data_IF_579368242420
#
_entry.id   IF_579368242420
#
_cell.length_a   1.000
_cell.length_b   1.000
_cell.length_c   1.000
_cell.angle_alpha   90.00
_cell.angle_beta   90.00
_cell.angle_gamma   90.00
#
_symmetry.space_group_name_H-M   'P 1'
#
loop_
_entity.id
_entity.type
_entity.pdbx_description
1 polymer ?
#
# COMPACT_ATOMS: atom_id res chain seq x y z
N UNK A 1 0.40 27.16 -26.91
CA UNK A 1 0.65 25.43 -26.09
C UNK A 1 0.00 24.63 -27.20
N UNK A 2 1.19 23.65 -27.50
CA UNK A 2 0.42 21.87 -28.36
C UNK A 2 -0.85 21.37 -27.22
N UNK A 3 -1.51 21.50 -27.81
CA UNK A 3 -2.80 21.24 -27.18
C UNK A 3 -2.91 19.53 -27.11
N UNK A 4 -1.86 18.67 -28.05
CA UNK A 4 -2.02 17.32 -27.85
C UNK A 4 -1.09 16.77 -28.06
N UNK A 5 -0.38 15.48 -27.79
CA UNK A 5 0.66 14.71 -27.92
C UNK A 5 0.41 14.16 -29.59
N UNK A 6 1.42 14.24 -30.51
CA UNK A 6 2.45 14.04 -31.96
C UNK A 6 3.13 12.76 -31.92
N UNK A 7 2.89 12.23 -32.86
CA UNK A 7 3.62 10.62 -33.18
C UNK A 7 5.24 11.65 -32.51
N UNK A 8 5.87 12.22 -33.20
CA UNK A 8 7.16 13.00 -33.05
C UNK A 8 7.38 12.95 -31.08
N UNK A 9 6.80 13.57 -30.55
CA UNK A 9 6.12 13.65 -29.03
C UNK A 9 6.39 12.49 -28.29
N UNK A 10 5.20 11.30 -29.06
CA UNK A 10 5.58 9.74 -28.31
C UNK A 10 6.74 9.04 -28.81
N UNK A 11 7.32 9.18 -29.65
CA UNK A 11 9.13 8.53 -30.03
C UNK A 11 9.74 9.77 -29.03
N UNK A 12 9.77 10.61 -28.92
CA UNK A 12 10.66 11.33 -27.82
C UNK A 12 10.74 10.71 -26.75
N UNK A 13 9.78 10.75 -26.12
CA UNK A 13 9.04 9.92 -24.83
C UNK A 13 9.75 8.61 -24.73
N UNK A 14 9.19 7.50 -25.49
CA UNK A 14 9.86 6.51 -25.77
C UNK A 14 11.16 5.99 -25.57
N UNK A 15 11.91 7.35 -26.29
CA UNK A 15 13.58 7.34 -26.68
C UNK A 15 13.82 7.78 -25.25
N UNK A 16 13.36 8.82 -24.66
CA UNK A 16 13.65 9.24 -22.80
C UNK A 16 13.89 8.36 -22.17
N UNK A 17 12.84 7.07 -22.68
CA UNK A 17 12.69 6.24 -20.82
C UNK A 17 13.75 5.16 -22.01
N UNK A 18 14.13 4.61 -22.62
CA UNK A 18 15.14 3.48 -23.59
C UNK A 18 16.21 3.77 -23.19
N UNK A 19 16.40 5.22 -22.86
CA UNK A 19 17.87 5.81 -22.99
C UNK A 19 18.46 6.04 -21.08
N UNK A 20 17.14 5.95 -20.57
CA UNK A 20 16.82 6.05 -19.17
C UNK A 20 17.64 7.69 -18.62
N UNK A 21 16.67 8.34 -19.48
CA UNK A 21 16.98 9.95 -19.15
C UNK A 21 15.72 10.39 -18.47
N UNK A 22 15.96 10.12 -16.71
CA UNK A 22 14.68 9.94 -15.74
C UNK A 22 14.51 11.12 -15.11
N UNK A 23 15.20 12.52 -15.43
CA UNK A 23 15.28 13.69 -15.16
C UNK A 23 13.84 13.97 -15.85
N UNK A 24 13.44 14.00 -16.81
CA UNK A 24 12.14 14.78 -17.55
C UNK A 24 11.27 13.86 -16.81
N UNK A 25 10.70 12.90 -16.48
CA UNK A 25 9.99 12.36 -15.31
C UNK A 25 9.98 12.79 -13.58
N UNK A 26 11.00 13.84 -13.29
CA UNK A 26 11.11 14.47 -11.82
C UNK A 26 9.92 15.56 -11.77
N UNK A 27 9.71 16.06 -12.91
CA UNK A 27 8.70 16.96 -13.03
C UNK A 27 7.62 16.96 -13.05
N UNK A 28 7.11 15.63 -12.82
CA UNK A 28 5.64 14.80 -12.91
C UNK A 28 5.32 14.85 -11.44
N UNK A 29 4.61 15.60 -10.60
CA UNK A 29 4.07 14.91 -9.42
C UNK A 29 2.63 14.39 -9.22
N UNK A 30 2.40 13.45 -8.71
CA UNK A 30 1.05 12.90 -7.82
C UNK A 30 0.50 13.00 -6.65
N UNK A 31 -0.34 13.62 -5.99
CA UNK A 31 -0.80 13.32 -4.56
C UNK A 31 -2.11 12.01 -5.08
N UNK A 32 -1.44 10.99 -4.14
CA UNK A 32 -2.78 9.81 -3.29
C UNK A 32 -3.03 9.83 -2.32
N UNK A 33 -4.57 9.71 -1.88
CA UNK A 33 -5.25 9.46 -1.09
C UNK A 33 -5.15 8.35 -0.57
N UNK A 34 -4.39 7.89 0.08
CA UNK A 34 -4.06 5.99 0.80
C UNK A 34 -5.42 5.72 1.98
N UNK A 35 -5.95 4.74 1.67
CA UNK A 35 -6.19 4.03 3.29
C UNK A 35 -5.77 2.25 3.36
N UNK A 36 -5.10 2.48 3.95
CA UNK A 36 -4.13 1.05 4.21
C UNK A 36 -4.34 0.84 5.73
N UNK A 37 -4.25 -0.68 6.18
CA UNK A 37 -3.48 -1.01 7.46
C UNK A 37 -1.97 -0.63 7.75
N UNK A 38 -2.08 -0.05 8.98
CA UNK A 38 -0.44 0.03 9.41
C UNK A 38 0.43 -0.54 9.26
N UNK A 39 0.42 -1.99 8.66
CA UNK A 39 1.36 -3.06 8.46
C UNK A 39 2.09 -2.47 7.14
N UNK A 40 0.77 -2.21 6.06
CA UNK A 40 1.26 -1.84 4.71
C UNK A 40 1.72 -0.66 4.60
N UNK A 41 1.31 0.62 5.34
CA UNK A 41 1.91 1.78 5.35
C UNK A 41 3.13 1.52 5.85
N UNK A 42 3.41 1.10 7.11
CA UNK A 42 4.73 0.43 7.22
C UNK A 42 5.72 -0.02 6.56
N UNK A 43 5.24 -0.66 5.15
CA UNK A 43 6.06 -0.83 4.05
C UNK A 43 6.06 0.62 2.98
N UNK A 44 5.07 0.98 2.69
CA UNK A 44 5.10 2.06 1.69
C UNK A 44 5.80 3.47 2.25
N UNK A 45 5.71 3.48 3.63
CA UNK A 45 6.90 4.28 4.23
C UNK A 45 8.31 4.06 3.98
N UNK A 46 8.73 2.99 3.58
CA UNK A 46 10.01 3.04 3.38
C UNK A 46 10.94 3.27 1.68
N UNK A 47 9.60 3.52 1.15
CA UNK A 47 10.19 4.61 0.10
C UNK A 47 10.29 5.72 0.19
N UNK A 48 11.37 6.25 0.78
CA UNK A 48 11.53 8.15 1.95
C UNK A 48 11.94 9.10 0.42
N UNK A 49 11.36 8.54 -0.95
CA UNK A 49 11.29 9.38 -1.58
C UNK A 49 10.00 10.26 -2.10
N UNK A 50 9.24 9.78 -1.13
CA UNK A 50 7.93 10.59 -1.03
C UNK A 50 7.88 11.33 -0.17
N UNK A 51 6.87 12.38 0.04
CA UNK A 51 6.15 13.23 0.85
C UNK A 51 4.89 12.54 1.32
N UNK A 52 5.02 12.61 2.78
CA UNK A 52 3.36 11.93 3.78
C UNK A 52 3.13 12.71 4.25
N UNK A 53 2.35 13.08 4.37
CA UNK A 53 0.97 13.48 5.71
C UNK A 53 0.20 12.61 6.16
N UNK A 54 0.03 12.04 7.59
CA UNK A 54 -0.56 10.76 7.97
C UNK A 54 -1.80 11.87 9.14
N UNK A 55 -2.88 10.74 8.97
CA UNK A 55 -3.72 11.56 10.29
C UNK A 55 -3.37 10.72 11.56
N UNK A 56 -3.35 11.18 12.47
CA UNK A 56 -2.84 10.91 13.54
C UNK A 56 -3.75 10.47 14.91
N UNK A 57 -3.87 9.43 15.41
CA UNK A 57 -4.50 8.90 16.70
C UNK A 57 -3.98 9.35 18.06
N UNK A 58 -3.39 10.37 17.98
CA UNK A 58 -3.48 11.42 19.33
C UNK A 58 -4.14 12.53 18.86
N UNK A 59 -4.78 13.08 17.93
CA UNK A 59 -6.08 13.67 17.71
C UNK A 59 -7.33 13.41 17.57
N UNK A 60 -7.07 12.35 17.13
CA UNK A 60 -8.61 11.43 16.67
C UNK A 60 -8.68 10.19 17.48
N UNK A 61 -9.61 9.47 17.39
CA UNK A 61 -10.47 8.41 17.88
C UNK A 61 -11.87 7.73 17.32
N UNK A 62 -11.85 8.56 15.94
CA UNK A 62 -13.43 8.72 15.12
C UNK A 62 -12.41 7.65 14.39
N UNK A 63 -13.95 6.56 14.04
CA UNK A 63 -13.92 5.86 12.70
C UNK A 63 -12.49 4.65 12.43
N UNK A 64 -12.29 4.13 13.93
CA UNK A 64 -11.80 3.00 14.01
C UNK A 64 -11.71 1.73 13.34
N UNK A 65 -11.52 1.34 12.09
CA UNK A 65 -11.44 0.24 11.69
C UNK A 65 -10.42 -0.63 11.21
N UNK A 66 -10.59 -1.90 11.06
CA UNK A 66 -9.56 -3.14 11.19
C UNK A 66 -9.14 -3.66 9.75
N UNK A 67 -8.69 -4.23 9.12
CA UNK A 67 -8.61 -5.56 8.57
C UNK A 67 -8.47 -6.97 8.87
N UNK A 68 -9.94 -6.83 8.31
CA UNK A 68 -9.98 -8.43 8.71
C UNK A 68 -10.49 -9.55 7.59
N UNK A 69 -9.29 -10.26 7.08
CA UNK A 69 -9.30 -10.89 6.38
C UNK A 69 -10.47 -12.37 6.55
N UNK A 70 -11.17 -13.03 5.59
CA UNK A 70 -11.97 -13.99 6.10
C UNK A 70 -11.62 -15.61 5.83
N UNK A 71 -10.38 -14.99 5.22
CA UNK A 71 -9.30 -16.31 4.85
C UNK A 71 -8.17 -16.45 4.93
N UNK A 72 -7.20 -16.48 5.10
CA UNK A 72 -5.73 -16.24 5.05
C UNK A 72 -5.29 -17.24 4.09
N UNK A 73 -4.32 -16.50 3.53
CA UNK A 73 -2.84 -17.18 2.55
C UNK A 73 -2.68 -18.47 3.18
N UNK A 74 -1.76 -19.36 2.39
CA UNK A 74 -0.51 -19.97 3.41
C UNK A 74 0.47 -19.95 2.98
N UNK A 75 1.94 -20.21 3.61
CA UNK A 75 2.96 -19.73 3.41
C UNK A 75 3.69 -20.44 1.77
N UNK A 76 4.11 -19.90 1.48
CA UNK A 76 4.95 -19.88 0.07
C UNK A 76 6.07 -21.25 0.63
N UNK A 77 5.99 -22.35 -0.42
CA UNK A 77 6.97 -23.44 -0.07
C UNK A 77 8.55 -23.27 -0.21
N UNK A 78 9.17 -22.10 -0.78
CA UNK A 78 10.65 -22.30 -0.98
C UNK A 78 10.48 -21.03 -0.93
N UNK A 79 9.85 -19.54 -1.00
CA UNK A 79 9.97 -18.27 -0.09
C UNK A 79 9.30 -17.81 1.46
N UNK A 80 10.02 -17.80 2.37
CA UNK A 80 9.52 -16.71 3.19
C UNK A 80 8.90 -15.78 3.40
N UNK A 81 8.82 -14.99 2.37
CA UNK A 81 8.80 -13.62 1.99
C UNK A 81 7.37 -13.84 1.41
N UNK A 82 6.78 -14.38 0.81
CA UNK A 82 5.83 -14.77 -0.34
C UNK A 82 4.72 -15.84 0.45
N UNK A 83 3.68 -14.92 0.18
CA UNK A 83 2.76 -15.88 0.59
C UNK A 83 1.88 -17.03 -0.52
N UNK A 84 1.44 -17.93 -0.78
CA UNK A 84 0.85 -18.74 -1.52
C UNK A 84 -0.89 -17.73 -2.04
N UNK A 85 -1.50 -17.52 -2.93
CA UNK A 85 -2.44 -16.69 -3.18
C UNK A 85 -3.52 -17.88 -3.75
N UNK A 86 -3.12 -18.77 -4.03
CA UNK A 86 -4.08 -19.98 -4.75
C UNK A 86 -4.87 -20.68 -3.40
N UNK A 87 -4.16 -20.91 -2.57
CA UNK A 87 -4.55 -21.58 -1.34
C UNK A 87 -4.65 -20.62 -0.12
N UNK A 88 -6.39 -20.85 0.03
CA UNK A 88 -7.06 -19.73 1.40
C UNK A 88 -7.49 -20.85 2.23
N UNK A 89 -6.66 -20.73 3.66
CA UNK A 89 -7.71 -21.24 4.37
C UNK A 89 -7.86 -20.21 6.09
N UNK A 90 -9.08 -21.20 6.64
CA UNK A 90 -9.27 -20.45 8.05
C UNK A 90 -8.99 -21.73 9.38
N UNK A 91 -7.73 -21.66 9.58
CA UNK A 91 -7.82 -22.97 10.21
C UNK A 91 -8.34 -22.11 11.98
N UNK A 92 -8.34 -23.60 12.53
CA UNK A 92 -8.72 -23.68 13.96
C UNK A 92 -7.34 -23.77 14.82
N UNK A 93 -6.72 -22.91 15.53
CA UNK A 93 -5.75 -22.83 16.46
C UNK A 93 -6.04 -24.02 17.36
N UNK A 94 -4.56 -24.34 17.61
CA UNK A 94 -4.67 -25.75 19.36
C UNK A 94 -5.51 -25.73 20.11
N UNK A 95 -5.34 -24.10 20.78
CA UNK A 95 -6.16 -23.35 21.86
C UNK A 95 -7.20 -23.04 21.29
N UNK A 96 -8.28 -23.54 20.19
CA UNK A 96 -9.58 -22.69 20.34
C UNK A 96 -10.19 -23.56 18.97
N UNK A 97 -11.58 -23.77 18.90
CA UNK A 97 -12.58 -24.47 18.16
C UNK A 97 -13.25 -23.44 16.98
N UNK A 98 -12.71 -21.81 17.58
CA UNK A 98 -13.43 -21.19 16.56
C UNK A 98 -12.50 -20.79 15.09
N UNK A 99 -12.54 -20.66 14.45
CA UNK A 99 -11.85 -20.35 13.15
C UNK A 99 -11.13 -19.05 13.10
N UNK A 100 -10.17 -18.83 13.01
CA UNK A 100 -9.00 -17.89 12.47
C UNK A 100 -9.63 -16.44 12.78
N UNK A 101 -10.38 -16.34 11.06
CA UNK A 101 -10.81 -15.06 10.92
C UNK A 101 -12.05 -14.41 12.04
N UNK A 102 -12.62 -15.29 12.63
CA UNK A 102 -13.33 -14.67 13.77
C UNK A 102 -12.53 -14.37 15.11
N UNK A 103 -11.07 -15.33 15.48
CA UNK A 103 -10.50 -14.84 16.86
C UNK A 103 -9.61 -13.43 16.25
N UNK A 104 -9.74 -13.43 15.42
CA UNK A 104 -9.03 -12.01 14.52
C UNK A 104 -9.96 -10.59 14.94
N UNK A 105 -11.14 -11.10 13.88
CA UNK A 105 -12.25 -9.81 14.72
C UNK A 105 -12.50 -9.68 16.08
N UNK A 106 -12.58 -10.71 16.91
CA UNK A 106 -12.98 -11.02 18.43
C UNK A 106 -11.58 -10.35 18.89
N UNK A 107 -10.59 -10.00 18.44
CA UNK A 107 -9.32 -9.68 19.30
C UNK A 107 -9.17 -7.79 19.04
N UNK A 108 -9.95 -7.85 17.36
CA UNK A 108 -9.76 -6.23 17.70
C UNK A 108 -10.82 -5.55 18.23
N UNK A 109 -11.97 -6.47 18.27
CA UNK A 109 -12.95 -5.54 19.28
C UNK A 109 -12.57 -5.76 20.52
N UNK A 110 -11.48 -6.40 21.44
CA UNK A 110 -11.45 -6.68 22.47
C UNK A 110 -10.22 -5.23 22.73
N UNK A 111 -9.00 -5.23 21.33
CA UNK A 111 -8.23 -3.82 21.40
C UNK A 111 -9.00 -2.45 21.58
N UNK A 112 -9.83 -2.08 20.46
CA UNK A 112 -10.85 -0.97 20.80
C UNK A 112 -11.46 -0.88 22.23
N UNK A 113 -11.97 -1.53 22.46
CA UNK A 113 -12.88 -1.62 24.04
C UNK A 113 -11.78 -1.22 24.72
N UNK A 114 -10.29 -1.71 24.99
CA UNK A 114 -9.73 -1.95 25.85
C UNK A 114 -8.99 -0.51 25.57
N UNK A 115 -9.13 0.09 24.38
CA UNK A 115 -8.61 1.46 24.59
C UNK A 115 -9.47 2.65 24.35
N UNK A 116 -10.76 2.23 24.18
CA UNK A 116 -11.79 3.38 24.47
C UNK A 116 -12.16 3.76 26.41
N UNK A 117 -11.88 2.13 26.79
CA UNK A 117 -11.65 1.97 28.58
C UNK A 117 -10.45 3.03 29.20
N UNK A 118 -9.44 2.68 28.24
CA UNK A 118 -7.98 3.69 29.03
C UNK A 118 -8.53 5.13 28.33
N UNK A 119 -9.14 5.42 27.66
CA UNK A 119 -9.30 7.02 27.46
C UNK A 119 -10.55 7.37 28.30
N UNK A 120 -11.28 6.86 29.04
CA UNK A 120 -12.62 6.89 29.61
C UNK A 120 -11.92 6.86 31.10
N UNK A 121 -11.24 6.29 31.32
CA UNK A 121 -10.51 6.15 32.52
C UNK A 121 -9.37 7.34 32.34
N UNK A 122 -9.42 8.05 31.94
CA UNK A 122 -8.71 9.19 31.93
C UNK A 122 -6.92 8.99 31.58
N UNK A 123 -6.70 7.84 30.48
CA UNK A 123 -5.44 8.03 30.21
C UNK A 123 -5.22 8.34 28.46
N UNK A 124 -3.70 9.22 28.36
CA UNK A 124 -3.86 10.26 27.34
C UNK A 124 -3.81 9.07 26.06
N UNK A 125 -4.37 9.77 25.32
CA UNK A 125 -4.47 8.95 24.02
C UNK A 125 -3.13 8.67 23.40
N UNK A 126 -1.85 9.18 23.45
CA UNK A 126 -0.50 9.03 23.17
C UNK A 126 -0.12 7.71 23.25
N UNK A 127 -0.84 7.45 24.84
CA UNK A 127 -0.58 6.03 25.51
C UNK A 127 -1.67 4.58 25.23
N UNK A 128 -3.16 5.28 25.07
CA UNK A 128 -3.89 4.47 24.87
C UNK A 128 -3.67 3.98 23.48
N UNK A 129 -3.46 4.72 22.23
CA UNK A 129 -3.34 4.26 21.06
C UNK A 129 -2.53 3.00 20.95
N UNK A 130 -1.39 2.63 21.81
CA UNK A 130 -0.52 1.73 21.60
C UNK A 130 -1.19 0.11 21.75
N UNK A 131 -2.61 0.12 22.64
CA UNK A 131 -3.27 -1.27 22.25
C UNK A 131 -3.82 -1.96 21.23
N UNK A 132 -3.65 -0.72 20.22
CA UNK A 132 -4.66 -1.06 18.69
C UNK A 132 -3.48 -1.77 17.77
N UNK A 133 -3.86 -3.10 17.36
CA UNK A 133 -3.17 -3.26 16.75
C UNK A 133 -2.88 -2.77 15.47
N UNK A 134 -1.90 -3.77 14.61
CA UNK A 134 -1.29 -3.77 13.20
C UNK A 134 -2.08 -3.62 12.32
N UNK A 135 -3.03 -3.93 12.38
CA UNK A 135 -4.35 -4.31 11.10
C UNK A 135 -4.86 -2.70 11.19
N UNK A 136 -5.06 -1.77 12.23
CA UNK A 136 -6.17 -0.98 12.14
C UNK A 136 -5.65 0.08 10.93
N UNK A 137 -6.55 0.53 10.39
CA UNK A 137 -6.78 1.28 8.91
C UNK A 137 -6.16 2.85 9.54
N UNK A 138 -5.21 3.23 8.44
CA UNK A 138 -4.93 4.55 8.88
C UNK A 138 -4.98 5.19 7.03
N UNK A 139 -5.22 6.61 7.14
CA UNK A 139 -5.25 7.29 6.19
C UNK A 139 -4.39 8.70 6.01
N UNK A 140 -3.59 8.47 4.49
CA UNK A 140 -2.35 9.46 4.62
C UNK A 140 -2.64 10.01 3.06
N UNK A 141 -2.02 11.38 2.72
CA UNK A 141 -1.50 11.94 1.60
C UNK A 141 0.02 11.43 0.87
N UNK A 142 -0.07 11.07 0.05
CA UNK A 142 1.46 10.35 -0.24
C UNK A 142 1.84 11.27 -2.00
N UNK A 143 2.50 12.48 -1.84
CA UNK A 143 3.17 12.55 -3.02
C UNK A 143 4.47 12.65 -3.51
N UNK A 144 4.51 12.46 -4.52
CA UNK A 144 5.59 11.51 -5.25
C UNK A 144 6.30 11.64 -6.68
N UNK A 145 6.84 11.82 -6.91
CA UNK A 145 6.83 11.95 -8.87
C UNK A 145 7.04 10.82 -9.47
N UNK A 146 6.69 10.88 -11.03
CA UNK A 146 6.64 10.00 -11.39
C UNK A 146 7.76 9.00 -11.86
N UNK A 147 8.78 9.40 -11.80
CA UNK A 147 10.38 8.47 -11.79
C UNK A 147 10.13 8.04 -10.97
N UNK A 148 9.86 8.19 -9.31
CA UNK A 148 9.87 7.88 -8.00
C UNK A 148 8.89 6.54 -8.06
N UNK A 149 7.55 6.94 -8.64
CA UNK A 149 6.19 6.19 -8.69
C UNK A 149 6.59 4.85 -9.34
N UNK A 150 7.07 5.39 -10.58
CA UNK A 150 7.11 4.03 -11.67
C UNK A 150 8.44 2.88 -10.80
N UNK A 151 9.36 3.64 -9.78
CA UNK A 151 10.39 2.28 -9.25
C UNK A 151 9.52 1.76 -8.12
N UNK A 152 8.69 2.32 -7.18
CA UNK A 152 7.97 2.48 -6.58
C UNK A 152 6.96 1.33 -6.96
N UNK A 153 5.91 1.11 -8.29
CA UNK A 153 5.64 0.33 -8.30
C UNK A 153 6.10 -0.90 -8.96
N UNK A 154 7.08 -0.97 -9.69
CA UNK A 154 8.09 -2.19 -9.98
C UNK A 154 8.65 -2.89 -9.14
N UNK A 155 9.30 -2.13 -7.40
CA UNK A 155 9.34 -2.89 -6.70
C UNK A 155 8.17 -3.59 -6.12
N UNK A 156 6.88 -3.32 -6.08
CA UNK A 156 5.92 -3.90 -4.99
C UNK A 156 4.93 -4.41 -5.61
N UNK A 157 5.32 -4.78 -7.27
CA UNK A 157 4.45 -5.41 -8.19
C UNK A 157 5.16 -7.13 -8.08
N UNK A 158 6.32 -6.93 -8.42
CA UNK A 158 7.01 -7.95 -8.04
C UNK A 158 6.31 -9.21 -7.19
N UNK A 159 6.38 -10.76 -7.21
CA UNK A 159 5.25 -11.36 -6.75
C UNK A 159 6.35 -12.27 -5.30
N UNK A 160 7.78 -11.50 -5.19
CA UNK A 160 8.62 -11.69 -3.79
C UNK A 160 7.71 -10.36 -3.16
N UNK A 161 6.67 -9.21 -3.40
CA UNK A 161 6.47 -8.36 -2.48
C UNK A 161 4.70 -9.01 -1.95
N UNK A 162 4.46 -8.68 -0.48
CA UNK A 162 3.62 -8.99 0.03
C UNK A 162 2.46 -8.27 -0.48
N UNK A 163 1.45 -9.60 -0.57
CA UNK A 163 0.06 -9.31 -1.67
C UNK A 163 -0.68 -8.42 -1.40
N UNK A 164 -0.79 -7.43 0.05
CA UNK A 164 -1.59 -5.99 0.11
C UNK A 164 -0.80 -4.79 -0.46
N UNK A 165 0.72 -4.99 -0.51
CA UNK A 165 1.08 -3.77 -0.96
C UNK A 165 1.25 -3.89 -2.28
N UNK A 166 1.12 -5.03 -2.95
CA UNK A 166 1.05 -5.30 -4.86
C UNK A 166 -0.61 -4.75 -4.91
N UNK A 167 -1.07 -5.28 -4.05
CA UNK A 167 -2.72 -4.57 -4.80
C UNK A 167 -2.60 -3.09 -5.13
N UNK A 168 -1.81 -2.37 -3.94
CA UNK A 168 -1.46 -0.94 -3.73
C UNK A 168 -0.82 -0.27 -4.55
N UNK A 169 -0.07 -1.18 -5.15
CA UNK A 169 1.14 -0.61 -5.93
C UNK A 169 0.82 -1.27 -7.50
N UNK A 170 -0.40 -1.98 -7.72
CA UNK A 170 -1.30 -2.18 -8.87
C UNK A 170 -2.43 -0.92 -9.38
N UNK A 171 -3.20 -0.81 -8.04
CA UNK A 171 -4.16 0.69 -8.02
C UNK A 171 -3.35 1.74 -8.36
N UNK A 172 -1.93 2.07 -7.86
CA UNK A 172 -1.01 3.32 -8.33
C UNK A 172 -1.20 3.33 -9.33
N UNK A 173 -0.06 2.04 -10.54
CA UNK A 173 -0.20 1.81 -11.89
C UNK A 173 -1.25 2.04 -12.42
N UNK A 174 -2.45 1.58 -12.25
CA UNK A 174 -3.91 2.26 -12.85
C UNK A 174 -4.17 3.48 -12.76
N UNK A 175 -4.14 4.07 -12.21
CA UNK A 175 -4.25 5.99 -11.86
C UNK A 175 -3.15 6.47 -12.98
N UNK A 176 -1.59 6.16 -12.16
CA UNK A 176 -0.56 6.50 -13.21
C UNK A 176 -0.72 5.94 -14.53
N UNK A 177 -1.16 5.02 -15.23
CA UNK A 177 -1.59 4.71 -16.75
C UNK A 177 -2.85 5.46 -16.98
N UNK A 178 -3.55 5.72 -16.21
CA UNK A 178 -4.54 7.08 -16.99
C UNK A 178 -4.28 8.40 -16.61
N UNK A 179 -3.22 8.92 -16.09
CA UNK A 179 -2.84 10.06 -15.79
C UNK A 179 -1.78 10.06 -17.03
N UNK A 180 -0.67 9.36 -17.02
CA UNK A 180 0.14 9.56 -18.42
C UNK A 180 0.61 7.84 -18.87
N UNK A 181 -1.13 7.45 -20.42
CA UNK A 181 -0.94 6.90 -20.75
C UNK A 181 0.32 6.04 -21.76
N UNK A 182 0.71 7.31 -22.77
CA UNK A 182 2.44 6.80 -23.41
C UNK A 182 3.19 6.84 -22.37
N UNK A 183 3.72 7.50 -21.33
CA UNK A 183 5.16 7.57 -20.81
C UNK A 183 4.78 5.86 -19.73
N UNK A 184 3.72 5.30 -19.42
CA UNK A 184 3.03 4.25 -18.54
C UNK A 184 3.95 2.89 -19.56
N UNK A 185 3.22 2.69 -20.45
CA UNK A 185 2.81 1.77 -21.32
C UNK A 185 4.31 1.70 -21.76
N UNK A 186 4.94 3.05 -22.47
CA UNK A 186 6.37 2.77 -22.79
C UNK A 186 7.06 2.21 -21.90
N UNK A 187 7.15 2.94 -20.35
CA UNK A 187 7.57 1.99 -19.44
C UNK A 187 7.83 0.84 -19.00
N UNK A 188 6.58 0.42 -19.36
CA UNK A 188 6.17 -1.28 -19.21
C UNK A 188 6.43 -2.12 -20.24
N UNK A 189 6.09 -1.69 -21.50
CA UNK A 189 6.99 -2.23 -22.77
C UNK A 189 8.44 -2.48 -22.53
N UNK A 190 9.43 -1.77 -21.99
CA UNK A 190 10.80 -1.42 -22.29
C UNK A 190 11.24 -2.50 -20.66
N UNK A 191 10.48 -2.43 -19.79
CA UNK A 191 10.83 -2.97 -18.58
C UNK A 191 10.79 -5.03 -18.96
N UNK A 192 9.55 -5.18 -19.69
CA UNK A 192 9.23 -6.50 -20.42
C UNK A 192 10.50 -7.11 -20.58
N UNK A 193 10.70 -5.96 -21.41
CA UNK A 193 12.41 -7.60 -22.23
C UNK A 193 13.17 -7.44 -21.92
N UNK A 194 13.48 -7.02 -20.56
CA UNK A 194 14.45 -7.51 -19.72
C UNK A 194 14.00 -8.67 -18.62
#
# INVERSE_FOLDING_TARGET
QKGELDERDEKLIKYLIRHRHTSTLEHNLVTFRFCVPLFVRSQHHRHRTWSYNEISRRYTNVDICFYEPVAFRTQHKSNRQASNTEELINPKPHFSDVGASSLVKAHHGRCLHLFNGLIDAGVCREQARGVLPQNMYTEYYGTVNLNNLLKFIDLRTHEGAQWEIQKLAEACLEIATDLWPITVNAYREIRSKK
#
